data_IF_378494712173
#
_entry.id   IF_378494712173
#
_cell.length_a   1.000
_cell.length_b   1.000
_cell.length_c   1.000
_cell.angle_alpha   90.00
_cell.angle_beta   90.00
_cell.angle_gamma   90.00
#
_symmetry.space_group_name_H-M   'P 1'
#
loop_
_entity.id
_entity.type
_entity.pdbx_description
1 polymer ?
#
# COMPACT_ATOMS: atom_id res chain seq x y z
N UNK A 1 -11.98 -2.21 11.74
CA UNK A 1 -10.67 -1.64 12.62
C UNK A 1 -9.33 -1.67 11.94
N UNK A 2 -8.45 -2.78 12.34
CA UNK A 2 -7.30 -2.70 12.27
C UNK A 2 -6.55 -1.94 10.59
N UNK A 3 -7.45 -2.76 9.55
CA UNK A 3 -7.07 -2.11 8.32
C UNK A 3 -7.38 -1.05 7.67
N UNK A 4 -8.68 -0.15 8.68
CA UNK A 4 -9.31 0.96 8.85
C UNK A 4 -8.54 2.10 9.49
N UNK A 5 -7.19 1.52 10.21
CA UNK A 5 -6.83 2.24 11.09
C UNK A 5 -5.83 2.62 10.36
N UNK A 6 -4.60 1.46 9.43
CA UNK A 6 -3.71 1.44 8.76
C UNK A 6 -4.29 2.95 7.66
N UNK A 7 -5.50 2.18 6.85
CA UNK A 7 -5.75 3.39 5.73
C UNK A 7 -5.67 4.89 6.42
N UNK A 8 -6.35 5.02 7.88
CA UNK A 8 -6.43 6.63 8.36
C UNK A 8 -4.61 7.38 8.30
N UNK A 9 -4.21 6.03 8.74
CA UNK A 9 -2.58 6.86 9.15
C UNK A 9 -1.80 7.13 7.81
N UNK A 10 -1.67 6.24 6.63
CA UNK A 10 -1.61 6.61 5.79
C UNK A 10 -1.82 7.49 4.74
N UNK A 11 -3.29 7.74 4.70
CA UNK A 11 -3.74 8.58 4.39
C UNK A 11 -3.21 10.27 5.08
N UNK A 12 -3.17 9.98 6.12
CA UNK A 12 -2.70 11.03 7.49
C UNK A 12 -1.55 11.72 7.04
N UNK A 13 -0.28 10.85 6.37
CA UNK A 13 0.76 11.14 5.98
C UNK A 13 0.99 11.34 4.68
N UNK A 14 0.17 10.81 3.69
CA UNK A 14 -0.10 11.27 1.72
C UNK A 14 -0.72 12.54 1.96
N UNK A 15 -1.98 13.31 2.60
CA UNK A 15 -2.54 13.98 2.31
C UNK A 15 -3.21 15.04 3.87
N UNK A 16 -2.88 14.08 4.39
CA UNK A 16 -3.24 14.86 5.88
C UNK A 16 -4.66 14.48 6.08
N UNK A 17 -5.40 13.25 5.36
CA UNK A 17 -7.08 13.43 5.38
C UNK A 17 -6.89 12.25 5.80
N UNK A 18 -8.57 11.86 6.42
CA UNK A 18 -8.88 10.47 7.34
C UNK A 18 -10.40 10.17 6.34
N UNK A 19 -10.67 8.95 5.88
CA UNK A 19 -11.77 8.59 5.76
C UNK A 19 -12.46 7.53 6.32
N UNK A 20 -11.94 6.98 7.72
CA UNK A 20 -12.79 5.51 8.15
C UNK A 20 -13.04 6.58 9.58
N UNK A 21 -14.00 6.94 9.76
CA UNK A 21 -14.41 7.23 11.15
C UNK A 21 -15.64 7.18 12.32
N UNK A 22 -16.00 6.54 13.15
CA UNK A 22 -16.94 6.24 13.73
C UNK A 22 -17.57 7.40 14.35
N UNK A 23 -18.85 7.53 14.11
CA UNK A 23 -19.48 8.71 14.80
C UNK A 23 -19.76 10.28 15.17
N UNK A 24 -18.34 10.98 13.84
CA UNK A 24 -19.05 12.14 13.56
C UNK A 24 -18.27 12.04 12.53
N UNK A 25 -19.01 13.43 11.44
CA UNK A 25 -18.54 13.82 10.32
C UNK A 25 -17.31 13.70 9.72
N UNK A 26 -17.04 12.95 8.47
CA UNK A 26 -15.94 12.33 7.81
C UNK A 26 -16.03 14.45 7.16
N UNK A 27 -14.86 14.95 6.96
CA UNK A 27 -14.84 16.61 6.48
C UNK A 27 -15.42 16.52 4.93
N UNK A 28 -15.66 15.32 4.33
CA UNK A 28 -16.37 14.78 2.86
C UNK A 28 -16.63 14.11 3.08
N UNK A 29 -18.19 13.35 3.24
CA UNK A 29 -18.15 12.37 3.25
C UNK A 29 -18.68 11.28 1.72
N UNK A 30 -18.86 11.86 1.09
CA UNK A 30 -18.45 11.45 -0.67
C UNK A 30 -16.84 11.25 -1.05
N UNK A 31 -16.22 11.98 -0.84
CA UNK A 31 -14.77 11.83 -1.14
C UNK A 31 -14.59 10.62 -0.30
N UNK A 32 -14.75 10.59 0.69
CA UNK A 32 -14.25 9.15 1.64
C UNK A 32 -15.42 7.87 1.24
N UNK A 33 -16.61 8.12 0.85
CA UNK A 33 -16.99 6.89 -0.05
C UNK A 33 -16.59 6.47 -1.06
N UNK A 34 -15.80 7.32 -2.19
CA UNK A 34 -15.07 7.37 -3.20
C UNK A 34 -13.91 6.55 -3.22
N UNK A 35 -12.82 6.82 -1.96
CA UNK A 35 -12.03 6.46 -1.02
C UNK A 35 -12.15 4.66 -0.96
N UNK A 36 -13.11 5.00 -0.33
CA UNK A 36 -13.80 3.33 0.55
C UNK A 36 -14.33 2.35 -1.05
N UNK A 37 -14.77 3.25 -1.68
CA UNK A 37 -14.96 2.03 -3.44
C UNK A 37 -13.42 1.69 -3.84
N UNK A 38 -12.68 3.00 -4.11
CA UNK A 38 -11.63 2.69 -4.85
C UNK A 38 -10.75 1.40 -4.36
N UNK A 39 -10.19 1.21 -3.16
CA UNK A 39 -9.91 0.62 -1.83
C UNK A 39 -10.68 -0.79 -1.50
N UNK A 40 -11.92 -0.86 -2.39
CA UNK A 40 -12.69 -2.29 -1.95
C UNK A 40 -11.95 -2.80 -3.18
N UNK A 41 -12.68 -2.13 -4.09
CA UNK A 41 -11.82 -2.96 -6.16
C UNK A 41 -10.36 -3.15 -6.43
N UNK A 42 -9.59 -2.31 -5.47
CA UNK A 42 -8.04 -2.67 -5.32
C UNK A 42 -7.59 -3.75 -4.78
N UNK A 43 -8.42 -4.16 -3.62
CA UNK A 43 -8.14 -5.14 -3.19
C UNK A 43 -8.46 -6.55 -3.69
N UNK A 44 -9.67 -6.42 -4.47
CA UNK A 44 -10.10 -7.20 -4.93
C UNK A 44 -9.59 -8.09 -6.41
N UNK A 45 -9.01 -6.83 -6.80
CA UNK A 45 -7.89 -7.10 -8.63
C UNK A 45 -6.22 -7.47 -7.88
N UNK A 46 -6.30 -6.36 -7.08
CA UNK A 46 -4.51 -6.46 -6.86
C UNK A 46 -3.62 -7.93 -6.71
N UNK A 47 -4.55 -8.70 -6.01
CA UNK A 47 -4.25 -10.38 -5.74
C UNK A 47 -5.00 -11.47 -6.67
N UNK A 48 -5.83 -10.96 -7.40
CA UNK A 48 -6.46 -11.56 -8.39
C UNK A 48 -5.31 -11.99 -9.33
N UNK A 49 -4.49 -13.70 -9.62
CA UNK A 49 -3.77 -14.68 -9.92
C UNK A 49 -4.88 -14.76 -11.08
N UNK A 50 -4.82 -13.79 -12.89
CA UNK A 50 -5.57 -13.86 -13.81
C UNK A 50 -4.54 -15.23 -14.83
N UNK A 51 -5.72 -16.22 -14.52
CA UNK A 51 -5.07 -17.70 -15.53
C UNK A 51 -4.06 -17.53 -16.94
N UNK A 52 -5.01 -15.80 -17.54
CA UNK A 52 -4.45 -15.62 -18.98
C UNK A 52 -2.85 -15.09 -18.42
N UNK A 53 -2.21 -14.78 -17.48
CA UNK A 53 -1.42 -14.19 -17.21
C UNK A 53 -0.18 -15.51 -17.07
N UNK A 54 -0.72 -17.02 -16.75
CA UNK A 54 -0.46 -17.72 -16.68
C UNK A 54 -0.32 -19.16 -18.18
N UNK A 55 -1.29 -19.17 -18.62
CA UNK A 55 -1.24 -19.74 -19.95
C UNK A 55 -2.02 -18.97 -20.98
N UNK A 56 -1.20 -18.73 -22.11
CA UNK A 56 -1.19 -17.28 -23.06
C UNK A 56 -2.35 -17.55 -23.97
N UNK A 57 -2.89 -19.18 -24.19
CA UNK A 57 -3.90 -19.49 -24.89
C UNK A 57 -5.68 -19.06 -24.36
N UNK A 58 -5.41 -18.23 -23.39
CA UNK A 58 -6.60 -17.68 -22.52
C UNK A 58 -6.21 -15.88 -22.90
N UNK A 59 -5.54 -15.94 -23.44
CA UNK A 59 -5.04 -14.14 -23.19
C UNK A 59 -6.55 -13.43 -24.34
N UNK A 60 -6.84 -14.16 -25.50
CA UNK A 60 -8.02 -13.77 -26.22
C UNK A 60 -9.09 -13.72 -25.85
N UNK A 61 -9.44 -14.07 -24.79
CA UNK A 61 -10.94 -13.94 -23.87
C UNK A 61 -10.75 -13.25 -23.02
N UNK A 62 -11.35 -11.88 -22.88
CA UNK A 62 -11.54 -11.01 -21.33
C UNK A 62 -12.57 -11.73 -20.63
N UNK A 63 -12.31 -12.78 -20.21
CA UNK A 63 -12.55 -13.65 -19.18
C UNK A 63 -13.14 -12.93 -17.63
N UNK A 64 -14.70 -13.44 -17.83
CA UNK A 64 -14.86 -12.45 -16.70
C UNK A 64 -14.89 -10.31 -16.51
N UNK A 65 -14.59 -10.20 -18.16
CA UNK A 65 -14.48 -8.23 -17.84
C UNK A 65 -13.52 -8.07 -17.11
N UNK A 66 -12.64 -7.99 -16.94
CA UNK A 66 -11.76 -7.63 -15.78
C UNK A 66 -10.61 -6.80 -16.79
N UNK A 67 -10.56 -6.84 -18.10
CA UNK A 67 -9.82 -5.27 -18.48
C UNK A 67 -10.85 -4.31 -18.33
N UNK A 68 -12.11 -4.22 -18.55
CA UNK A 68 -12.75 -2.97 -18.55
C UNK A 68 -13.14 -2.94 -17.10
N UNK A 69 -12.97 -3.70 -16.43
CA UNK A 69 -12.88 -3.37 -14.73
C UNK A 69 -12.39 -2.59 -13.73
N UNK A 70 -10.34 -2.88 -14.82
CA UNK A 70 -9.45 -2.47 -14.05
C UNK A 70 -8.93 -0.87 -15.22
N UNK A 71 -9.84 -0.71 -16.49
CA UNK A 71 -9.53 0.82 -17.11
C UNK A 71 -10.14 1.36 -16.23
N UNK A 72 -12.22 1.06 -15.56
CA UNK A 72 -12.95 2.04 -14.74
C UNK A 72 -12.28 2.04 -13.83
N UNK A 73 -11.55 1.09 -12.93
CA UNK A 73 -10.64 1.61 -11.76
C UNK A 73 -9.51 2.37 -11.92
N UNK A 74 -8.83 2.80 -12.75
CA UNK A 74 -7.92 3.04 -13.10
C UNK A 74 -8.07 4.66 -13.14
N UNK A 75 -8.93 4.95 -14.14
CA UNK A 75 -9.88 6.02 -14.22
C UNK A 75 -10.28 6.80 -12.91
N UNK A 76 -10.51 5.75 -12.10
CA UNK A 76 -11.48 6.46 -10.92
C UNK A 76 -10.12 7.11 -10.19
N UNK A 77 -9.19 5.95 -10.14
CA UNK A 77 -8.14 6.08 -9.40
C UNK A 77 -6.89 7.13 -9.48
N UNK A 78 -6.95 7.51 -10.70
CA UNK A 78 -6.13 8.46 -11.23
C UNK A 78 -6.97 10.30 -11.39
N UNK A 79 -8.56 10.14 -10.92
CA UNK A 79 -8.84 11.18 -10.97
C UNK A 79 -9.17 11.45 -9.15
N UNK A 80 -9.12 10.49 -8.56
CA UNK A 80 -8.89 10.82 -7.46
C UNK A 80 -7.69 11.37 -6.87
N UNK A 81 -6.41 10.80 -7.25
CA UNK A 81 -5.13 11.13 -6.89
C UNK A 81 -4.84 12.18 -7.15
N UNK A 82 -5.10 12.80 -8.92
CA UNK A 82 -5.18 14.28 -9.35
C UNK A 82 -5.92 15.31 -8.01
N UNK A 83 -6.86 15.04 -8.08
CA UNK A 83 -8.04 15.76 -7.13
C UNK A 83 -6.99 15.79 -5.55
N UNK A 84 -6.70 15.06 -4.56
CA UNK A 84 -5.50 15.16 -3.84
C UNK A 84 -4.36 16.26 -3.82
N UNK A 85 -3.99 16.28 -5.49
CA UNK A 85 -2.45 16.65 -5.93
C UNK A 85 -2.78 18.22 -5.89
N UNK A 86 -4.10 18.12 -6.87
CA UNK A 86 -4.51 19.39 -6.83
C UNK A 86 -5.25 20.31 -5.79
N UNK A 87 -5.45 19.84 -4.88
CA UNK A 87 -6.01 20.41 -3.29
C UNK A 87 -4.93 21.34 -2.60
N UNK A 88 -3.83 20.04 -2.97
CA UNK A 88 -2.12 20.43 -2.24
C UNK A 88 -1.67 21.70 -2.97
N UNK A 89 -1.97 21.99 -4.01
CA UNK A 89 -1.11 23.25 -4.91
C UNK A 89 -1.93 24.34 -5.03
N UNK A 90 -3.42 23.89 -4.74
CA UNK A 90 -4.28 25.93 -4.50
C UNK A 90 -4.18 26.14 -3.12
N UNK A 91 -3.33 25.21 -1.83
CA UNK A 91 -2.65 25.78 -0.34
C UNK A 91 -1.46 26.70 -0.35
N UNK A 92 -1.75 27.96 0.30
CA UNK A 92 -1.02 28.86 0.76
C UNK A 92 -0.10 28.56 1.46
N UNK A 93 -0.09 27.91 2.14
CA UNK A 93 0.63 27.12 3.64
C UNK A 93 1.17 25.69 2.85
N UNK A 94 2.55 25.62 3.32
CA UNK A 94 3.50 24.89 3.01
C UNK A 94 2.78 23.41 4.27
N UNK A 95 2.83 22.70 4.16
CA UNK A 95 1.89 21.32 4.26
C UNK A 95 3.08 20.24 4.76
N UNK A 96 2.91 19.71 5.40
CA UNK A 96 3.99 18.29 6.28
C UNK A 96 3.45 17.14 6.12
N UNK A 97 2.73 17.09 4.45
CA UNK A 97 2.24 15.75 4.21
C UNK A 97 3.37 15.27 2.83
N UNK A 98 3.07 14.35 2.51
CA UNK A 98 3.99 13.73 1.23
C UNK A 98 3.92 14.03 -0.08
N UNK A 99 2.83 14.42 -0.52
CA UNK A 99 2.04 15.25 -1.23
C UNK A 99 2.87 17.14 -1.34
N UNK A 100 3.34 17.24 -0.04
CA UNK A 100 3.60 18.63 0.19
C UNK A 100 4.85 18.96 -0.32
N UNK A 101 5.90 17.77 0.45
CA UNK A 101 7.03 17.48 0.08
C UNK A 101 7.34 17.36 -1.15
N UNK A 102 6.46 15.97 -2.07
CA UNK A 102 6.89 15.80 -3.49
C UNK A 102 6.35 17.24 -4.32
N UNK A 103 5.33 17.67 -4.28
CA UNK A 103 5.22 18.97 -4.58
C UNK A 103 6.18 20.25 -4.49
N UNK A 104 6.99 19.89 -3.23
CA UNK A 104 8.22 20.69 -3.29
C UNK A 104 9.39 20.39 -4.05
N UNK A 105 9.74 19.61 -4.32
CA UNK A 105 11.16 18.57 -5.29
C UNK A 105 10.25 19.06 -6.22
N UNK A 106 9.30 18.63 -6.82
CA UNK A 106 8.50 19.31 -8.21
C UNK A 106 8.95 20.24 -8.81
N UNK A 107 8.93 21.48 -8.24
CA UNK A 107 9.78 22.76 -8.08
C UNK A 107 11.14 22.69 -9.09
N UNK A 108 11.87 22.03 -7.88
CA UNK A 108 13.07 21.63 -8.62
C UNK A 108 13.52 20.85 -9.13
N UNK A 109 13.26 19.67 -9.57
CA UNK A 109 13.13 18.44 -10.24
C UNK A 109 12.29 18.27 -11.00
N UNK A 110 11.09 18.96 -12.11
CA UNK A 110 10.31 18.37 -12.80
C UNK A 110 10.06 17.33 -13.32
N UNK A 111 11.16 16.98 -14.20
CA UNK A 111 11.54 15.95 -15.34
C UNK A 111 11.36 14.76 -14.34
N UNK A 112 11.87 14.49 -13.06
CA UNK A 112 12.00 13.40 -12.00
C UNK A 112 10.66 13.28 -10.85
N UNK A 113 9.74 14.16 -10.98
CA UNK A 113 8.65 14.25 -10.20
C UNK A 113 7.39 14.65 -11.07
N UNK A 114 7.45 14.08 -11.79
CA UNK A 114 6.24 14.57 -12.63
C UNK A 114 4.97 14.05 -12.04
N UNK A 115 3.54 14.72 -12.33
CA UNK A 115 2.43 14.07 -12.02
C UNK A 115 2.00 12.73 -11.87
N UNK A 116 2.74 12.02 -12.69
CA UNK A 116 2.58 10.06 -13.05
C UNK A 116 3.17 9.82 -11.88
N UNK A 117 4.19 10.17 -11.68
CA UNK A 117 5.20 9.89 -10.34
C UNK A 117 4.92 9.83 -9.05
N UNK A 118 4.49 10.88 -8.79
CA UNK A 118 3.79 11.35 -7.36
C UNK A 118 2.91 10.54 -7.62
N UNK A 119 2.02 10.47 -8.59
CA UNK A 119 0.58 9.37 -8.35
C UNK A 119 0.75 8.23 -7.92
N UNK A 120 1.66 7.39 -9.17
CA UNK A 120 2.39 6.10 -9.10
C UNK A 120 3.04 5.84 -7.22
N UNK A 121 3.73 6.69 -6.47
CA UNK A 121 4.16 6.70 -5.45
C UNK A 121 3.24 6.45 -4.04
N UNK A 122 2.15 7.47 -4.50
CA UNK A 122 1.04 7.72 -3.44
C UNK A 122 -0.14 6.73 -3.79
N UNK A 123 0.55 5.90 -4.98
CA UNK A 123 -0.47 4.53 -4.75
C UNK A 123 0.25 3.62 -4.05
N UNK A 124 1.46 3.54 -4.48
CA UNK A 124 2.18 2.20 -3.82
C UNK A 124 2.53 2.95 -2.34
N UNK A 125 2.25 3.18 -1.59
CA UNK A 125 1.98 3.61 -0.68
C UNK A 125 0.12 2.95 0.19
N UNK A 126 -0.81 3.22 -0.41
CA UNK A 126 -2.02 3.18 -0.78
C UNK A 126 -1.98 1.33 -1.04
N UNK A 127 -1.50 0.67 -1.74
CA UNK A 127 -1.60 -0.82 -1.77
C UNK A 127 -1.02 -1.43 -1.02
N UNK A 128 0.88 -0.93 -0.58
CA UNK A 128 1.63 -1.87 -0.14
C UNK A 128 1.90 -1.58 1.28
N UNK A 129 1.87 -0.13 2.03
CA UNK A 129 1.50 0.06 3.27
C UNK A 129 0.28 -0.25 4.49
N UNK A 130 -0.38 -1.12 3.56
CA UNK A 130 -1.74 -0.55 4.19
C UNK A 130 -2.00 -2.61 4.68
N UNK A 131 -1.93 -3.35 4.02
CA UNK A 131 -2.29 -4.57 4.25
C UNK A 131 -1.45 -5.60 4.97
N UNK A 132 -0.01 -5.13 4.28
CA UNK A 132 1.07 -5.89 4.71
C UNK A 132 1.29 -5.51 6.60
N UNK A 133 1.00 -3.95 7.24
CA UNK A 133 0.88 -3.79 8.42
C UNK A 133 -0.27 -4.42 8.74
N UNK A 134 -1.84 -4.63 8.50
CA UNK A 134 -2.90 -4.89 8.98
C UNK A 134 -2.49 -6.67 9.19
N UNK A 135 -1.99 -7.18 8.31
CA UNK A 135 -1.83 -8.68 8.06
C UNK A 135 -1.03 -8.72 8.99
N UNK A 136 0.21 -7.96 9.43
CA UNK A 136 1.37 -8.06 10.46
C UNK A 136 1.41 -8.71 11.85
N UNK A 137 -0.37 -7.39 11.90
CA UNK A 137 -0.86 -6.95 12.94
C UNK A 137 -1.99 -7.77 13.88
N UNK A 138 -2.40 -8.41 12.54
CA UNK A 138 -3.39 -9.65 13.03
C UNK A 138 -3.17 -10.89 13.29
N UNK A 139 -1.59 -11.02 12.60
CA UNK A 139 -0.57 -12.16 13.55
C UNK A 139 0.30 -12.12 14.81
N UNK A 140 0.24 -10.68 14.77
CA UNK A 140 0.84 -10.82 16.29
C UNK A 140 0.14 -10.51 17.42
N UNK A 141 -1.04 -10.09 17.49
CA UNK A 141 -2.38 -9.92 18.36
C UNK A 141 -2.62 -11.81 18.44
N UNK A 142 -2.99 -12.18 17.38
CA UNK A 142 -3.56 -13.92 17.08
C UNK A 142 -2.55 -14.37 17.90
N UNK A 143 -1.22 -14.24 17.88
CA UNK A 143 -0.12 -15.00 18.76
C UNK A 143 0.04 -14.89 20.05
N UNK A 144 -0.50 -13.33 20.40
CA UNK A 144 -0.17 -13.20 21.26
C UNK A 144 -1.43 -13.87 22.28
N UNK A 145 -2.84 -13.82 21.67
CA UNK A 145 -4.04 -14.22 22.71
C UNK A 145 -3.52 -15.65 22.41
N UNK A 146 -3.24 -16.38 21.91
CA UNK A 146 -2.77 -17.35 21.98
C UNK A 146 -1.60 -18.56 22.90
N UNK A 147 -0.96 -17.18 23.45
CA UNK A 147 0.02 -17.31 24.07
C UNK A 147 -0.11 -16.55 25.50
N UNK A 148 -1.04 -16.59 26.53
CA UNK A 148 -1.10 -15.86 27.94
C UNK A 148 0.51 -15.63 28.49
N UNK A 149 0.90 -16.40 29.01
CA UNK A 149 1.54 -16.16 29.37
C UNK A 149 3.11 -14.96 29.01
N UNK A 150 3.21 -14.97 27.69
CA UNK A 150 3.71 -14.33 26.53
C UNK A 150 2.85 -12.73 26.30
N UNK A 151 1.67 -12.82 26.34
CA UNK A 151 1.01 -11.20 26.52
C UNK A 151 1.43 -10.92 27.80
N UNK A 152 1.50 -11.54 28.76
CA UNK A 152 1.28 -11.21 30.26
C UNK A 152 2.89 -10.20 30.44
N UNK A 153 4.12 -11.00 30.19
CA UNK A 153 5.62 -10.74 30.13
C UNK A 153 5.54 -9.63 29.00
N UNK A 154 4.87 -9.61 28.16
CA UNK A 154 4.89 -8.47 27.11
C UNK A 154 4.35 -7.05 28.16
N UNK A 155 3.67 -7.00 28.90
CA UNK A 155 2.88 -6.37 29.66
C UNK A 155 3.45 -5.54 30.71
N UNK A 156 4.01 -6.64 31.33
CA UNK A 156 4.96 -6.54 32.49
C UNK A 156 6.43 -5.75 31.97
N UNK A 157 6.86 -6.28 30.72
CA UNK A 157 7.46 -5.07 30.00
C UNK A 157 7.39 -3.58 30.33
N UNK A 158 6.24 -3.19 29.55
CA UNK A 158 5.50 -2.58 29.22
C UNK A 158 5.38 -1.06 30.57
N UNK A 159 5.07 -2.03 31.24
CA UNK A 159 4.64 -1.56 32.88
C UNK A 159 5.95 -0.95 33.60
N UNK A 160 6.82 -1.90 33.38
CA UNK A 160 8.24 -1.85 34.19
C UNK A 160 8.79 -0.43 33.71
N UNK A 161 8.67 -0.40 31.97
CA UNK A 161 10.04 0.27 31.16
C UNK A 161 9.29 1.69 31.12
N UNK A 162 7.85 1.53 30.97
CA UNK A 162 7.25 2.48 30.39
C UNK A 162 6.42 3.73 31.74
N UNK A 163 5.75 2.31 32.54
CA UNK A 163 4.85 2.72 33.11
C UNK A 163 3.36 2.87 32.89
N UNK A 164 2.52 3.29 33.10
CA UNK A 164 0.82 3.55 33.31
C UNK A 164 0.61 4.77 32.73
N UNK A 165 1.21 5.93 33.35
CA UNK A 165 0.66 7.57 33.26
C UNK A 165 0.88 7.69 31.83
N UNK A 166 1.85 7.63 31.11
CA UNK A 166 2.21 7.99 29.74
C UNK A 166 1.86 7.25 28.37
N UNK A 167 1.92 7.73 27.38
CA UNK A 167 1.35 6.76 25.89
C UNK A 167 2.87 6.39 25.82
N UNK A 168 2.77 5.66 24.86
CA UNK A 168 4.26 5.32 24.43
C UNK A 168 4.68 6.17 23.41
N UNK A 169 5.68 6.71 23.22
CA UNK A 169 6.33 7.40 22.00
C UNK A 169 7.53 6.15 21.15
N UNK A 170 7.99 6.78 20.13
CA UNK A 170 8.52 6.19 19.23
C UNK A 170 9.99 5.75 20.24
N UNK A 171 10.74 6.52 20.59
CA UNK A 171 12.14 6.51 21.39
C UNK A 171 12.04 5.82 22.47
N UNK A 172 10.73 5.44 23.11
CA UNK A 172 10.60 4.22 23.61
C UNK A 172 10.81 2.87 23.72
N UNK A 173 10.11 2.58 21.91
CA UNK A 173 10.54 1.48 21.64
C UNK A 173 11.68 0.55 21.49
N UNK A 174 12.66 1.53 21.92
CA UNK A 174 14.34 1.23 22.14
C UNK A 174 14.64 0.30 23.47
N UNK A 175 13.23 0.72 24.07
CA UNK A 175 13.81 0.06 25.74
C UNK A 175 12.65 -1.52 25.75
N UNK A 176 11.58 -1.25 24.81
CA UNK A 176 11.02 -2.84 24.81
C UNK A 176 11.18 -3.75 23.95
N UNK A 177 12.21 -4.60 24.53
CA UNK A 177 13.48 -5.58 23.97
C UNK A 177 12.22 -7.28 23.83
N UNK A 178 11.91 -7.06 24.57
CA UNK A 178 11.10 -8.39 24.91
C UNK A 178 9.59 -7.97 23.80
N UNK A 179 8.75 -6.96 23.95
CA UNK A 179 8.31 -6.63 22.23
C UNK A 179 8.90 -6.63 21.36
N UNK A 180 9.57 -6.39 21.23
CA UNK A 180 10.48 -6.44 19.89
C UNK A 180 10.69 -7.63 19.18
N UNK A 181 11.05 -8.37 20.35
CA UNK A 181 11.33 -9.83 20.33
C UNK A 181 10.19 -10.48 19.24
N UNK A 182 8.51 -10.12 19.74
CA UNK A 182 7.47 -10.28 19.19
C UNK A 182 7.48 -9.94 18.44
N UNK A 183 7.44 -9.22 17.67
CA UNK A 183 7.17 -8.48 16.12
C UNK A 183 8.01 -8.86 15.47
N UNK A 184 9.45 -9.53 15.53
CA UNK A 184 10.72 -10.01 15.10
C UNK A 184 10.24 -11.31 14.90
N UNK A 185 9.31 -12.25 16.13
CA UNK A 185 8.77 -13.69 16.02
C UNK A 185 7.96 -13.69 14.73
N UNK A 186 6.84 -12.60 15.11
CA UNK A 186 5.37 -12.51 14.34
C UNK A 186 6.18 -12.55 13.15
N UNK A 187 7.08 -11.52 12.53
CA UNK A 187 7.29 -11.53 11.05
C UNK A 187 7.90 -12.53 10.60
N UNK A 188 9.05 -13.26 11.13
CA UNK A 188 9.57 -14.38 10.61
C UNK A 188 8.49 -15.97 10.40
N UNK A 189 7.47 -15.63 11.84
CA UNK A 189 6.25 -16.78 11.52
C UNK A 189 5.45 -16.70 10.20
N UNK A 190 5.18 -15.38 10.42
CA UNK A 190 4.16 -15.32 9.33
C UNK A 190 4.23 -13.96 8.60
N UNK A 191 5.14 -14.17 7.45
CA UNK A 191 5.75 -12.99 6.57
C UNK A 191 4.49 -12.25 5.79
N UNK A 192 4.17 -10.99 5.73
CA UNK A 192 3.29 -10.79 4.96
C UNK A 192 3.13 -10.89 3.46
N UNK A 193 4.03 -11.52 2.73
CA UNK A 193 4.81 -11.14 1.84
C UNK A 193 5.71 -12.73 1.56
N UNK A 194 5.58 -14.21 1.73
CA UNK A 194 6.19 -15.35 1.70
C UNK A 194 7.20 -15.67 1.02
N UNK A 195 6.55 -15.03 -0.41
CA UNK A 195 7.01 -15.40 -2.04
C UNK A 195 7.61 -14.35 -2.16
N UNK A 196 7.69 -13.26 -1.72
CA UNK A 196 8.63 -11.73 -2.15
C UNK A 196 7.43 -11.43 -3.31
N UNK A 197 7.71 -10.09 -3.99
CA UNK A 197 7.68 -9.71 -5.05
C UNK A 197 8.16 -10.32 -6.06
N UNK A 198 8.15 -11.34 -7.12
CA UNK A 198 9.00 -11.52 -8.69
C UNK A 198 9.85 -10.49 -8.42
N UNK A 199 10.69 -10.89 -8.80
CA UNK A 199 11.99 -10.73 -9.35
C UNK A 199 12.68 -11.41 -10.74
N UNK A 200 13.67 -10.36 -11.71
CA UNK A 200 13.85 -10.68 -12.91
C UNK A 200 15.25 -10.56 -12.85
N UNK A 201 15.74 -11.15 -13.33
CA UNK A 201 17.54 -11.16 -13.63
C UNK A 201 17.67 -10.32 -15.24
N UNK A 202 18.29 -9.27 -14.51
CA UNK A 202 18.44 -8.76 -15.82
C UNK A 202 18.97 -9.13 -17.03
N UNK A 203 19.73 -10.24 -16.89
CA UNK A 203 20.55 -10.84 -18.29
C UNK A 203 18.90 -11.71 -18.50
N UNK A 204 18.09 -11.98 -18.36
CA UNK A 204 16.87 -12.81 -18.39
C UNK A 204 16.36 -11.63 -18.93
N UNK A 205 15.95 -10.21 -19.10
CA UNK A 205 15.23 -9.30 -19.60
C UNK A 205 15.87 -9.29 -21.22
N UNK A 206 16.92 -8.99 -20.89
CA UNK A 206 17.63 -8.82 -22.55
C UNK A 206 17.48 -10.31 -23.74
N UNK A 207 17.33 -11.60 -22.43
CA UNK A 207 17.06 -12.62 -23.36
C UNK A 207 15.36 -12.70 -24.03
N UNK A 208 14.67 -12.61 -22.90
CA UNK A 208 13.55 -12.73 -23.47
C UNK A 208 13.01 -11.51 -24.13
N UNK A 209 13.41 -10.01 -24.38
CA UNK A 209 13.34 -9.21 -25.07
C UNK A 209 13.43 -9.74 -26.52
N UNK A 210 15.36 -10.30 -26.93
CA UNK A 210 15.67 -10.61 -28.00
C UNK A 210 14.92 -11.87 -28.64
N UNK A 211 14.67 -12.92 -27.52
CA UNK A 211 13.75 -13.87 -28.09
C UNK A 211 11.95 -13.50 -28.24
N UNK A 212 11.84 -12.45 -28.16
CA UNK A 212 10.72 -11.70 -28.58
C UNK A 212 10.58 -11.12 -29.85
N UNK A 213 11.82 -10.37 -29.68
CA UNK A 213 12.25 -9.84 -31.04
C UNK A 213 12.60 -10.37 -32.33
N UNK A 214 13.12 -11.98 -31.90
CA UNK A 214 12.95 -13.01 -32.57
C UNK A 214 11.88 -13.18 -33.22
N UNK A 215 10.65 -13.60 -32.81
CA UNK A 215 9.79 -14.10 -32.70
C UNK A 215 9.00 -13.16 -33.79
N UNK A 216 9.29 -12.15 -33.11
CA UNK A 216 8.67 -10.86 -33.63
C UNK A 216 9.45 -10.68 -35.62
N UNK A 217 10.34 -11.04 -35.65
CA UNK A 217 10.87 -10.82 -36.64
C UNK A 217 10.82 -12.04 -37.43
N UNK A 218 10.41 -13.11 -37.32
CA UNK A 218 9.95 -14.35 -37.77
C UNK A 218 8.41 -14.34 -38.24
N UNK A 219 8.13 -13.12 -37.89
CA UNK A 219 6.44 -13.63 -37.83
C UNK A 219 6.02 -11.92 -38.56
N UNK A 220 6.63 -11.33 -39.97
CA UNK A 220 6.70 -9.93 -40.58
C UNK A 220 5.28 -9.62 -40.05
N UNK A 221 4.75 -8.16 -40.66
CA UNK A 221 3.95 -8.01 -40.63
C UNK A 221 2.92 -7.93 -41.94
N UNK A 222 2.03 -9.35 -41.57
CA UNK A 222 0.76 -9.46 -42.39
C UNK A 222 0.03 -9.49 -41.59
N UNK A 223 -0.60 -8.76 -40.68
CA UNK A 223 -2.49 -8.40 -41.02
C UNK A 223 -2.36 -6.72 -40.64
#
# INVERSE_FOLDING_TARGET
MLLEMAFNNIMRMVAGKRYYRYGEDVKDEEEARQFRRIIKDLTRFGGASNPAEFVSILRWMDYGGLEKKLKSLSKRMDEFLQALIDEKRHKEKEGNTMIDHMLSLQKSQPEYYTNQIIKGLILVLLLVGIDTSAVTLKWAMTNLLNHPNMLKKARDEIDSQIGEEKLIEEADVSKLHYFQSIISKTLRLYPATPLLVPHMSYAMKNMMYRVAQCYWSMHGPYI
#
